data_IF_028170345325
#
_entry.id   IF_028170345325
#
_cell.length_a   1.000
_cell.length_b   1.000
_cell.length_c   1.000
_cell.angle_alpha   90.00
_cell.angle_beta   90.00
_cell.angle_gamma   90.00
#
_symmetry.space_group_name_H-M   'P 1'
#
loop_
_entity.id
_entity.type
_entity.pdbx_description
1 polymer ?
#
# COMPACT_ATOMS: atom_id res chain seq x y z
N UNK A 1 -25.19 -3.92 14.73
CA UNK A 1 -25.35 -2.85 14.11
C UNK A 1 -24.73 -2.85 13.32
N UNK A 2 -24.37 -3.03 13.52
CA UNK A 2 -23.58 -2.42 13.34
C UNK A 2 -23.42 -2.36 12.82
N UNK A 3 -22.93 -2.07 12.20
CA UNK A 3 -22.49 -2.10 11.73
C UNK A 3 -21.31 -1.12 11.36
N UNK A 4 -21.24 -1.71 11.99
CA UNK A 4 -20.11 -1.38 11.08
C UNK A 4 -20.06 -0.60 9.88
N UNK A 5 -19.87 -0.22 9.21
CA UNK A 5 -19.73 0.31 8.60
C UNK A 5 -18.28 -0.46 7.96
N UNK A 6 -17.88 -0.94 6.84
CA UNK A 6 -16.75 -1.19 6.57
C UNK A 6 -16.00 -0.10 6.06
N UNK A 7 -15.79 0.85 6.50
CA UNK A 7 -15.13 1.98 5.87
C UNK A 7 -14.22 1.61 4.89
N UNK A 8 -13.47 0.94 4.87
CA UNK A 8 -12.40 0.01 3.99
C UNK A 8 -13.02 -1.16 3.61
N UNK A 9 -13.40 -1.83 2.27
CA UNK A 9 -13.79 -2.87 1.69
C UNK A 9 -12.47 -3.81 2.28
N UNK A 10 -12.77 -4.56 3.22
CA UNK A 10 -11.74 -5.41 3.46
C UNK A 10 -10.89 -6.45 1.89
N UNK A 11 -9.76 -6.58 2.00
CA UNK A 11 -9.34 -6.81 0.76
C UNK A 11 -9.17 -8.72 0.67
N UNK A 12 -9.64 -8.74 -0.56
CA UNK A 12 -9.75 -10.74 -0.58
C UNK A 12 -8.36 -11.32 -0.72
N UNK A 13 -8.45 -12.64 -0.52
CA UNK A 13 -6.84 -13.23 -0.61
C UNK A 13 -6.02 -13.13 -2.08
N UNK A 14 -7.42 -12.81 -3.04
CA UNK A 14 -6.67 -12.48 -4.18
C UNK A 14 -6.10 -11.15 -4.49
N UNK A 15 -6.73 -10.36 -4.21
CA UNK A 15 -6.50 -9.24 -4.58
C UNK A 15 -5.14 -9.09 -3.38
N UNK A 16 -5.10 -9.39 -2.33
CA UNK A 16 -3.70 -9.55 -1.56
C UNK A 16 -2.37 -9.90 -2.07
N UNK A 17 -2.64 -11.48 -2.53
CA UNK A 17 -1.46 -11.66 -3.31
C UNK A 17 -1.13 -11.17 -4.12
N UNK A 18 -1.95 -10.13 -5.06
CA UNK A 18 -1.66 -9.66 -6.12
C UNK A 18 -0.51 -8.27 -5.34
N UNK A 19 -0.74 -7.63 -4.41
CA UNK A 19 -0.61 -6.59 -4.21
C UNK A 19 1.03 -6.90 -3.41
N UNK A 20 0.73 -8.39 -2.66
CA UNK A 20 2.33 -8.58 -2.10
C UNK A 20 3.01 -8.79 -3.65
N UNK A 21 2.78 -9.37 -4.45
CA UNK A 21 3.80 -9.53 -5.73
C UNK A 21 4.19 -8.30 -6.16
N UNK A 22 3.13 -7.38 -5.95
CA UNK A 22 4.02 -6.13 -6.78
C UNK A 22 5.12 -5.51 -5.36
N UNK A 23 4.48 -5.57 -4.43
CA UNK A 23 5.23 -4.99 -2.90
C UNK A 23 6.65 -5.73 -3.48
N UNK A 24 6.22 -7.11 -3.27
CA UNK A 24 8.23 -7.67 -3.05
C UNK A 24 8.47 -7.21 -4.56
N UNK A 25 7.88 -7.11 -5.58
CA UNK A 25 9.12 -6.57 -6.97
C UNK A 25 9.59 -5.36 -6.65
N UNK A 26 8.89 -4.47 -6.25
CA UNK A 26 8.92 -3.09 -5.64
C UNK A 26 10.32 -3.15 -4.73
N UNK A 27 10.52 -4.19 -4.11
CA UNK A 27 11.64 -4.41 -3.37
C UNK A 27 12.82 -5.05 -3.88
N UNK A 28 12.54 -5.34 -4.78
CA UNK A 28 14.03 -5.64 -6.02
C UNK A 28 14.08 -4.76 -6.55
N UNK A 29 13.42 -3.89 -6.65
CA UNK A 29 13.66 -2.86 -7.78
C UNK A 29 14.27 -1.37 -6.69
N UNK A 30 14.33 -1.35 -5.64
CA UNK A 30 14.07 -0.26 -4.45
C UNK A 30 13.39 0.72 -4.64
N UNK A 31 12.28 0.42 -4.83
CA UNK A 31 10.78 0.98 -4.84
C UNK A 31 10.21 1.34 -3.35
N UNK A 32 10.43 0.44 -2.40
CA UNK A 32 9.96 0.21 -1.77
C UNK A 32 10.71 0.86 0.05
N UNK A 33 10.24 1.66 0.68
CA UNK A 33 10.24 2.08 2.10
C UNK A 33 9.91 1.09 3.37
N UNK A 34 10.73 0.68 4.34
CA UNK A 34 9.80 -0.29 4.42
C UNK A 34 10.17 0.10 6.09
N UNK A 35 9.42 0.08 6.98
CA UNK A 35 9.19 0.57 9.01
C UNK A 35 8.81 1.96 8.69
N UNK A 36 8.15 2.16 9.96
CA UNK A 36 7.01 3.31 10.16
C UNK A 36 7.80 4.60 10.02
N UNK A 37 9.31 4.56 10.78
CA UNK A 37 9.82 5.75 10.94
C UNK A 37 10.46 6.32 9.66
N UNK A 38 11.35 5.24 8.55
CA UNK A 38 11.76 5.59 7.21
C UNK A 38 10.66 6.02 6.43
N UNK A 39 9.34 5.27 6.74
CA UNK A 39 8.50 5.45 5.65
C UNK A 39 8.09 6.97 5.73
N UNK A 40 8.09 7.27 7.53
CA UNK A 40 7.71 8.93 7.78
C UNK A 40 8.77 9.42 7.34
N UNK A 41 10.29 9.48 7.41
CA UNK A 41 10.50 10.44 6.75
C UNK A 41 10.93 10.70 5.34
N UNK A 42 10.64 9.49 4.53
CA UNK A 42 10.47 9.67 3.09
C UNK A 42 9.21 10.41 2.73
N UNK A 43 8.46 10.24 3.40
CA UNK A 43 7.36 10.86 3.47
C UNK A 43 7.38 12.63 3.32
N UNK A 44 7.75 12.99 4.45
CA UNK A 44 8.49 14.18 4.84
C UNK A 44 9.15 14.95 3.59
N UNK A 45 9.94 14.19 3.02
CA UNK A 45 10.66 14.56 1.59
C UNK A 45 9.92 14.10 0.26
N UNK A 46 8.64 13.65 0.30
CA UNK A 46 8.04 13.84 -0.85
C UNK A 46 8.48 12.57 -1.51
N UNK A 47 8.66 11.68 -0.98
CA UNK A 47 9.03 10.74 -1.35
C UNK A 47 8.51 9.17 -1.73
N UNK A 48 6.98 9.84 -1.13
CA UNK A 48 6.29 8.24 -0.81
C UNK A 48 4.87 8.60 -1.76
N UNK A 49 4.64 7.80 -2.44
CA UNK A 49 3.03 8.11 -3.37
C UNK A 49 1.78 7.29 -2.77
N UNK A 50 2.41 6.29 -2.28
CA UNK A 50 1.26 5.31 -1.35
C UNK A 50 1.97 4.45 -0.22
N UNK A 51 1.22 4.13 1.18
CA UNK A 51 1.59 3.46 1.89
C UNK A 51 0.69 2.49 2.44
N UNK A 52 0.92 1.01 2.72
CA UNK A 52 0.96 0.11 3.26
C UNK A 52 0.52 0.53 4.87
N UNK A 53 -0.13 0.26 5.77
CA UNK A 53 0.33 0.06 7.10
C UNK A 53 -0.86 -1.01 7.74
N UNK A 54 0.01 -1.31 8.61
CA UNK A 54 -0.77 -3.37 9.40
C UNK A 54 -1.68 -2.66 10.46
N UNK A 55 -2.90 -2.75 10.31
CA UNK A 55 -3.92 -2.67 11.75
C UNK A 55 -3.28 -3.27 12.95
N UNK A 56 -2.82 -4.28 12.93
CA UNK A 56 -2.66 -5.23 14.33
C UNK A 56 -1.62 -4.90 15.43
N UNK A 57 -1.09 -3.31 14.98
CA UNK A 57 0.26 -3.20 15.24
C UNK A 57 -0.66 -2.25 16.58
N UNK A 58 0.79 -1.65 17.61
CA UNK A 58 0.17 -0.92 18.47
C UNK A 58 0.07 0.96 17.86
N UNK A 59 -1.29 1.15 18.50
CA UNK A 59 -1.13 2.54 18.34
C UNK A 59 -0.18 3.95 18.60
N UNK A 60 0.94 3.44 19.30
CA UNK A 60 2.34 3.88 19.53
C UNK A 60 3.05 4.44 17.75
N UNK A 61 3.25 3.03 17.42
CA UNK A 61 3.51 2.25 15.94
C UNK A 61 2.90 3.68 15.03
N UNK A 62 1.42 3.06 15.05
CA UNK A 62 0.77 3.53 14.01
C UNK A 62 1.06 5.44 14.11
N UNK A 63 1.15 5.80 15.38
CA UNK A 63 1.37 7.21 15.49
C UNK A 63 2.28 8.16 14.95
N UNK A 64 3.09 6.98 14.83
CA UNK A 64 5.15 7.53 14.15
C UNK A 64 4.66 8.16 12.80
N UNK A 65 3.77 7.10 12.30
CA UNK A 65 3.76 7.83 10.79
C UNK A 65 2.40 8.18 10.05
N UNK A 66 1.21 7.87 10.81
CA UNK A 66 0.08 8.11 9.75
C UNK A 66 -0.64 9.64 9.91
N UNK A 67 -0.06 10.21 10.84
CA UNK A 67 -0.18 11.56 10.85
C UNK A 67 0.52 12.12 9.49
N UNK A 68 1.67 12.22 9.38
CA UNK A 68 2.67 12.63 8.32
C UNK A 68 2.11 11.67 7.11
N UNK A 69 1.85 10.70 6.75
CA UNK A 69 0.92 10.51 5.84
C UNK A 69 -0.19 11.22 5.38
N UNK A 70 -0.95 11.38 6.26
CA UNK A 70 -2.48 12.01 6.32
C UNK A 70 -1.86 13.60 6.18
N UNK A 71 -0.98 14.20 6.64
CA UNK A 71 -0.76 15.34 5.99
C UNK A 71 0.23 16.02 4.71
N UNK A 72 0.38 14.75 4.11
CA UNK A 72 0.66 14.58 2.69
C UNK A 72 0.27 14.60 2.37
N UNK A 73 -1.23 13.69 2.32
CA UNK A 73 -2.42 13.97 0.94
C UNK A 73 -1.77 11.81 0.47
N UNK A 74 -0.83 11.49 1.95
CA UNK A 74 -0.35 9.82 0.81
C UNK A 74 -1.93 9.08 1.05
N UNK A 75 -2.13 8.29 0.33
CA UNK A 75 -3.00 7.46 0.35
C UNK A 75 -2.58 6.13 1.19
N UNK A 76 -3.58 5.93 2.21
CA UNK A 76 -3.18 4.69 3.41
C UNK A 76 -4.07 3.67 2.94
N UNK A 77 -3.44 2.17 2.60
CA UNK A 77 -3.92 1.03 2.45
C UNK A 77 -3.96 0.14 3.76
N UNK A 78 -4.80 -0.05 4.17
CA UNK A 78 -5.04 -0.99 5.30
C UNK A 78 -4.83 -2.00 5.35
N UNK A 79 -3.65 -2.90 6.56
CA UNK A 79 -3.77 -4.06 5.86
C UNK A 79 -3.58 -5.04 7.58
N UNK A 80 -4.10 -6.07 7.36
CA UNK A 80 -4.45 -6.59 8.35
C UNK A 80 -3.16 -7.50 9.26
N UNK A 81 -2.41 -7.67 8.70
CA UNK A 81 -1.07 -8.03 9.51
C UNK A 81 0.07 -7.45 9.10
N UNK A 82 0.56 -7.24 10.39
CA UNK A 82 2.33 -6.80 10.38
C UNK A 82 2.98 -7.96 9.98
N UNK A 83 2.77 -9.44 10.37
CA UNK A 83 3.78 -10.67 10.18
C UNK A 83 3.56 -10.43 8.53
N UNK A 84 2.34 -11.03 8.17
CA UNK A 84 2.23 -11.12 6.76
C UNK A 84 2.92 -9.57 5.76
N UNK A 85 2.39 -8.49 6.23
CA UNK A 85 3.00 -7.41 5.54
C UNK A 85 4.85 -7.43 5.35
N UNK A 86 5.07 -7.86 6.94
CA UNK A 86 6.57 -7.78 7.19
C UNK A 86 7.34 -9.23 6.27
N UNK A 87 6.72 -10.17 6.02
CA UNK A 87 7.33 -11.20 5.09
C UNK A 87 7.32 -11.14 3.96
N UNK A 88 6.35 -10.42 3.18
CA UNK A 88 6.86 -9.66 1.82
C UNK A 88 8.14 -8.86 1.66
N UNK A 89 8.55 -7.91 2.58
CA UNK A 89 9.41 -7.15 2.77
C UNK A 89 10.44 -8.07 3.11
N UNK A 90 10.72 -9.01 3.90
CA UNK A 90 11.66 -9.69 4.16
C UNK A 90 12.32 -9.32 5.72
N UNK A 91 11.30 -9.54 6.64
CA UNK A 91 11.33 -8.55 8.27
C UNK A 91 10.14 -10.00 8.82
N UNK A 92 10.31 -10.25 9.87
CA UNK A 92 9.06 -10.46 10.62
C UNK A 92 8.12 -10.24 10.88
N UNK A 93 8.54 -8.60 11.47
CA UNK A 93 6.87 -7.82 11.26
C UNK A 93 7.11 -6.34 10.36
N UNK A 94 6.51 -5.63 10.23
CA UNK A 94 6.78 -4.24 9.75
C UNK A 94 5.28 -3.66 10.27
N UNK A 95 5.34 -2.60 10.62
CA UNK A 95 3.98 -1.49 10.56
C UNK A 95 3.77 -0.71 9.55
N UNK A 96 4.51 -0.45 8.73
CA UNK A 96 4.57 0.30 7.77
C UNK A 96 5.47 -0.12 5.98
N UNK A 97 4.58 0.30 5.03
CA UNK A 97 5.70 0.18 4.04
C UNK A 97 5.06 1.37 2.95
N UNK A 98 6.65 2.22 2.54
CA UNK A 98 5.65 3.07 1.88
C UNK A 98 6.21 2.77 0.05
N UNK A 99 5.41 3.05 -0.75
CA UNK A 99 5.97 3.16 -1.74
C UNK A 99 6.31 4.12 -2.74
N UNK A 100 7.89 4.10 -3.18
CA UNK A 100 8.51 5.37 -3.93
C UNK A 100 8.31 5.39 -5.26
N UNK A 101 7.38 4.58 -5.69
CA UNK A 101 8.06 4.42 -7.25
C UNK A 101 6.10 4.67 -7.45
N UNK A 102 5.77 6.06 -8.53
CA UNK A 102 4.58 6.39 -8.61
C UNK A 102 4.04 5.09 -9.87
N UNK A 103 4.44 5.03 -10.74
CA UNK A 103 3.87 3.69 -11.73
C UNK A 103 3.48 2.59 -10.66
N UNK A 104 4.70 2.24 -9.38
CA UNK A 104 4.01 0.95 -8.58
C UNK A 104 3.00 1.26 -7.89
N UNK A 105 2.74 2.42 -7.73
CA UNK A 105 1.96 2.65 -6.50
C UNK A 105 0.55 2.74 -7.35
N UNK A 106 0.63 3.47 -8.42
CA UNK A 106 -0.53 3.51 -9.43
C UNK A 106 -1.03 1.36 -9.50
N UNK A 107 -0.64 0.90 -9.80
CA UNK A 107 -0.83 -0.56 -10.20
C UNK A 107 -1.56 -0.86 -8.66
N UNK A 108 -0.95 -1.15 -7.76
CA UNK A 108 -1.53 -1.26 -6.12
C UNK A 108 -2.46 -0.61 -5.89
N UNK A 109 -2.33 0.34 -6.38
CA UNK A 109 -4.09 1.33 -6.35
C UNK A 109 -5.09 0.50 -7.46
N UNK A 110 -4.82 0.28 -8.98
CA UNK A 110 -5.77 -0.16 -9.32
C UNK A 110 -6.20 -1.79 -8.98
N UNK A 111 -5.49 -2.22 -8.66
CA UNK A 111 -5.75 -3.57 -7.89
C UNK A 111 -6.82 -3.66 -6.56
N UNK A 112 -6.35 -2.66 -5.80
CA UNK A 112 -7.39 -2.37 -4.54
C UNK A 112 -8.45 -1.71 -4.97
N UNK A 113 -8.64 -1.06 -6.21
CA UNK A 113 -9.67 -0.70 -6.36
C UNK A 113 -10.87 -1.33 -7.07
N UNK A 114 -10.19 -2.51 -7.50
CA UNK A 114 -10.81 -3.31 -8.26
C UNK A 114 -11.26 -2.97 -9.39
N UNK A 115 -10.29 -2.29 -10.13
CA UNK A 115 -10.62 -1.75 -11.26
C UNK A 115 -10.54 -2.80 -12.25
N UNK A 116 -11.40 -3.24 -12.88
CA UNK A 116 -10.51 -4.20 -14.05
C UNK A 116 -10.08 -3.65 -14.58
N UNK A 117 -9.99 -3.56 -14.45
CA UNK A 117 -9.06 -2.96 -15.07
C UNK A 117 -9.28 -3.71 -16.51
N UNK A 118 -10.31 -4.01 -16.10
CA UNK A 118 -10.99 -3.94 -16.72
C UNK A 118 -11.04 -3.51 -17.04
N UNK A 119 -10.97 -3.24 -17.93
CA UNK A 119 -11.26 -3.06 -18.45
C UNK A 119 -10.53 -2.70 -18.82
N UNK A 120 -10.51 -2.73 -19.32
CA UNK A 120 -10.58 -2.61 -20.38
C UNK A 120 -10.08 -2.36 -20.48
N UNK A 121 -9.85 -2.34 -20.77
CA UNK A 121 -9.48 -1.49 -21.46
C UNK A 121 -8.99 -1.44 -21.72
N UNK A 122 -9.11 -1.00 -22.15
CA UNK A 122 -8.91 -0.64 -22.28
C UNK A 122 -8.04 -0.60 -22.85
N UNK A 123 -8.13 -0.38 -22.28
CA UNK A 123 -7.68 0.03 -22.90
C UNK A 123 -7.02 -0.01 -23.74
N UNK A 124 -6.88 0.02 -23.73
CA UNK A 124 -6.09 0.42 -23.93
C UNK A 124 -5.84 0.56 -23.84
N UNK A 125 -5.80 0.58 -24.46
CA UNK A 125 -5.82 0.72 -24.86
C UNK A 125 -5.33 0.82 -24.65
N UNK A 126 -5.23 1.47 -24.74
CA UNK A 126 -4.76 1.31 -25.00
C UNK A 126 -4.58 1.30 -25.79
N UNK A 127 -4.48 1.70 -25.68
CA UNK A 127 -4.01 1.66 -26.09
C UNK A 127 -4.03 2.30 -26.44
N UNK A 128 -4.17 2.66 -26.48
CA UNK A 128 -3.71 2.32 -26.64
C UNK A 128 -3.64 2.49 -26.73
N UNK A 129 -3.88 3.54 -26.95
CA UNK A 129 -3.64 3.15 -27.48
C UNK A 129 -3.67 2.28 -27.13
N UNK A 130 -3.51 3.04 -27.22
CA UNK A 130 -3.37 2.77 -27.07
C UNK A 130 -3.58 2.92 -27.62
#
# INVERSE_FOLDING_TARGET
>A
MIDTPPAAPELDEVTRQKVRGLVGLGMRGRLVVVGSERVKIAAQKGGIFLAIVATDVSRHSLDKVVPTLRARHIEIIEWPSAAELGAVVGKETTAAVGIADQALARGIRDIISGTPSEKPRHAFRSGRKG
#
